data_IF_271574675818
#
_entry.id   IF_271574675818
#
_cell.length_a   1.000
_cell.length_b   1.000
_cell.length_c   1.000
_cell.angle_alpha   90.00
_cell.angle_beta   90.00
_cell.angle_gamma   90.00
#
_symmetry.space_group_name_H-M   'P 1'
#
loop_
_entity.id
_entity.type
_entity.pdbx_description
1 polymer ?
#
# COMPACT_ATOMS: atom_id res chain seq x y z
N UNK A 1 7.77 15.97 24.65
CA UNK A 1 8.08 16.97 23.56
C UNK A 1 8.97 16.09 22.63
N UNK A 2 8.66 15.27 22.29
CA UNK A 2 9.04 14.53 20.93
C UNK A 2 8.08 13.77 19.65
N UNK A 3 6.60 13.50 20.59
CA UNK A 3 5.53 12.81 19.98
C UNK A 3 5.23 13.57 18.38
N UNK A 4 5.41 14.96 18.39
CA UNK A 4 4.62 16.25 17.18
C UNK A 4 5.88 15.83 16.02
N UNK A 5 6.97 15.17 16.51
CA UNK A 5 8.14 15.40 15.24
C UNK A 5 7.52 14.05 14.01
N UNK A 6 7.07 13.38 14.22
CA UNK A 6 6.48 12.11 13.72
C UNK A 6 5.23 12.24 13.01
N UNK A 7 4.47 13.13 13.32
CA UNK A 7 3.26 13.16 12.63
C UNK A 7 3.36 14.09 11.51
N UNK A 8 3.96 14.90 11.62
CA UNK A 8 4.12 15.82 10.40
C UNK A 8 5.46 15.19 9.18
N UNK A 9 6.14 14.79 9.41
CA UNK A 9 7.02 13.68 8.66
C UNK A 9 6.51 12.95 7.73
N UNK A 10 5.53 12.14 8.56
CA UNK A 10 5.02 11.28 7.78
C UNK A 10 4.15 11.42 6.84
N UNK A 11 3.12 12.94 6.91
CA UNK A 11 2.20 13.52 6.14
C UNK A 11 3.33 13.56 4.64
N UNK A 12 4.14 14.41 4.95
CA UNK A 12 4.87 14.68 3.70
C UNK A 12 5.43 13.65 3.11
N UNK A 13 6.00 12.63 3.54
CA UNK A 13 6.19 11.44 2.79
C UNK A 13 5.10 10.52 1.48
N UNK A 14 3.86 10.64 2.81
CA UNK A 14 2.77 10.18 2.41
C UNK A 14 2.03 10.61 1.62
N UNK A 15 2.00 12.27 1.51
CA UNK A 15 1.67 13.19 -0.33
C UNK A 15 2.44 12.60 -1.12
N UNK A 16 4.00 12.68 -0.77
CA UNK A 16 4.80 12.45 -2.10
C UNK A 16 4.72 10.97 -2.99
N UNK A 17 4.22 9.88 -2.24
CA UNK A 17 3.89 8.67 -2.75
C UNK A 17 2.55 8.93 -3.40
N UNK A 18 1.63 9.49 -3.17
CA UNK A 18 -0.13 9.63 -3.79
C UNK A 18 0.38 9.81 -5.21
N UNK A 19 1.51 11.37 -5.34
CA UNK A 19 1.37 11.97 -6.52
C UNK A 19 2.44 11.46 -7.22
N UNK A 20 2.83 10.32 -7.34
CA UNK A 20 3.60 9.12 -7.91
C UNK A 20 2.43 8.00 -8.20
N UNK A 21 1.41 8.00 -7.69
CA UNK A 21 0.78 6.54 -7.93
C UNK A 21 -0.03 6.36 -9.11
N UNK A 22 -0.09 5.12 -9.99
CA UNK A 22 -1.10 4.92 -11.09
C UNK A 22 -2.17 4.72 -10.46
N UNK A 23 -3.25 5.29 -10.74
CA UNK A 23 -4.84 5.32 -10.11
C UNK A 23 -5.85 4.47 -11.77
N UNK A 24 -4.74 3.50 -11.73
CA UNK A 24 -5.81 2.34 -13.03
C UNK A 24 -5.86 1.01 -12.53
N UNK A 25 -7.29 0.49 -12.20
CA UNK A 25 -8.01 -0.89 -11.86
C UNK A 25 -7.14 -2.03 -12.75
N UNK A 26 -7.11 -1.47 -13.80
CA UNK A 26 -6.35 -2.91 -14.90
C UNK A 26 -4.61 -2.65 -14.98
N UNK A 27 -4.13 -1.69 -14.74
CA UNK A 27 -2.43 -1.72 -14.06
C UNK A 27 -2.19 -3.24 -13.61
N UNK A 28 -1.17 -3.67 -15.07
CA UNK A 28 -0.70 -4.97 -14.16
C UNK A 28 -1.49 -6.07 -13.70
N UNK A 29 -2.97 -6.21 -14.16
CA UNK A 29 -3.55 -7.20 -13.70
C UNK A 29 -3.66 -8.51 -14.47
N UNK A 30 -3.39 -8.23 -15.64
CA UNK A 30 -2.96 -9.12 -16.75
C UNK A 30 -2.18 -10.78 -16.23
N UNK A 31 -2.72 -11.38 -16.92
CA UNK A 31 -1.99 -13.13 -17.13
C UNK A 31 -0.30 -13.29 -17.03
N UNK A 32 -0.02 -11.51 -17.76
CA UNK A 32 1.80 -12.05 -17.62
C UNK A 32 2.26 -11.17 -16.73
N UNK A 33 1.67 -11.11 -15.86
CA UNK A 33 2.08 -10.17 -14.62
C UNK A 33 2.28 -11.08 -13.13
N UNK A 34 2.98 -11.92 -13.12
CA UNK A 34 3.24 -12.42 -11.76
C UNK A 34 3.60 -11.37 -10.52
N UNK A 35 2.60 -10.95 -9.46
CA UNK A 35 2.47 -10.42 -8.62
C UNK A 35 3.57 -10.35 -7.59
N UNK A 36 4.02 -12.12 -7.42
CA UNK A 36 4.58 -12.32 -6.75
C UNK A 36 6.01 -12.18 -6.57
N UNK A 37 6.32 -12.22 -8.12
CA UNK A 37 8.00 -11.88 -8.25
C UNK A 37 8.14 -10.69 -8.77
N UNK A 38 6.98 -10.09 -9.16
CA UNK A 38 7.62 -8.46 -9.53
C UNK A 38 6.97 -7.73 -8.59
N UNK A 39 6.07 -7.77 -7.37
CA UNK A 39 6.29 -6.73 -6.31
C UNK A 39 7.10 -6.99 -6.02
N UNK A 40 7.71 -5.42 -5.58
CA UNK A 40 8.82 -5.26 -4.73
C UNK A 40 8.49 -4.95 -3.01
N UNK A 41 7.56 -4.72 -3.14
CA UNK A 41 6.89 -4.20 -1.52
C UNK A 41 5.40 -3.29 -1.51
N UNK A 42 4.75 -3.54 -0.58
CA UNK A 42 3.60 -2.78 0.11
C UNK A 42 4.38 -1.22 0.50
N UNK A 43 3.86 -0.22 -0.53
CA UNK A 43 4.46 1.11 0.28
C UNK A 43 3.58 1.84 1.16
N UNK A 44 2.04 1.51 1.06
CA UNK A 44 1.07 2.40 1.83
C UNK A 44 -0.05 1.32 1.94
N UNK A 45 -0.72 1.26 2.91
CA UNK A 45 -2.20 0.71 3.34
C UNK A 45 -3.05 2.16 3.47
N UNK A 46 -4.29 2.00 2.91
CA UNK A 46 -4.77 3.39 2.77
C UNK A 46 -6.58 2.39 2.88
N UNK A 47 -7.34 3.47 2.98
CA UNK A 47 -8.76 3.57 2.64
C UNK A 47 -9.17 4.54 2.31
N UNK A 48 -9.35 4.46 1.14
CA UNK A 48 -9.94 5.73 -0.13
C UNK A 48 -10.91 6.44 0.24
N UNK A 49 -10.90 7.84 0.23
CA UNK A 49 -11.75 8.86 0.60
C UNK A 49 -13.26 9.27 -0.07
N UNK A 50 -12.82 8.52 -0.45
CA UNK A 50 -14.62 8.84 -1.84
C UNK A 50 -15.30 7.99 -1.48
N UNK A 51 -16.62 8.37 -0.52
CA UNK A 51 -18.30 7.88 -0.37
C UNK A 51 -18.37 6.55 -0.45
N UNK A 52 -19.40 6.65 0.61
CA UNK A 52 -20.23 5.61 1.33
C UNK A 52 -20.12 3.85 0.95
N UNK A 53 -19.49 3.19 0.06
CA UNK A 53 -18.99 1.91 0.16
C UNK A 53 -18.30 1.34 0.36
N UNK A 54 -19.29 0.50 1.71
CA UNK A 54 -18.68 -0.57 2.51
C UNK A 54 -16.68 -0.35 2.84
N UNK A 55 -16.00 -0.15 3.66
CA UNK A 55 -14.74 0.49 3.37
C UNK A 55 -13.47 -0.43 2.85
N UNK A 56 -13.41 0.07 1.12
CA UNK A 56 -12.54 -0.94 0.98
C UNK A 56 -11.08 -0.30 1.16
N UNK A 57 -10.34 -1.21 1.74
CA UNK A 57 -8.72 -1.04 1.96
C UNK A 57 -7.99 -1.16 0.43
N UNK A 58 -7.32 -0.20 0.42
CA UNK A 58 -6.07 -0.01 -0.89
C UNK A 58 -4.87 -0.50 0.07
N UNK A 59 -4.38 -0.61 -1.27
CA UNK A 59 -2.40 -1.15 -0.99
C UNK A 59 -1.86 -0.01 -1.97
N UNK A 60 -1.15 0.67 -1.55
CA UNK A 60 -0.05 0.98 -2.78
C UNK A 60 1.15 0.22 -2.93
N UNK A 61 1.39 -0.66 -4.24
CA UNK A 61 2.62 -1.55 -4.05
C UNK A 61 3.56 -0.88 -5.27
N UNK A 62 4.83 -1.29 -4.97
CA UNK A 62 6.13 -0.79 -5.74
C UNK A 62 6.53 -2.08 -6.62
N UNK A 63 6.84 -1.74 -7.88
CA UNK A 63 7.19 -3.17 -8.52
C UNK A 63 8.81 -2.43 -8.62
N UNK A 64 8.70 -4.00 -9.15
CA UNK A 64 10.40 -3.78 -9.42
C UNK A 64 11.09 -3.16 -10.24
N UNK A 65 10.72 -2.68 -11.01
CA UNK A 65 10.90 -1.46 -12.12
C UNK A 65 10.72 0.17 -11.24
N UNK A 66 10.31 -0.25 -10.08
CA UNK A 66 10.20 1.06 -9.50
C UNK A 66 8.69 1.39 -9.23
N UNK A 67 7.93 1.95 -10.40
CA UNK A 67 6.47 1.96 -10.66
C UNK A 67 6.01 1.72 -9.29
N UNK A 68 4.33 2.77 -9.20
CA UNK A 68 3.71 2.68 -7.93
C UNK A 68 2.60 2.42 -8.79
N UNK A 69 1.60 1.86 -7.83
CA UNK A 69 0.32 1.27 -8.58
C UNK A 69 -0.44 1.26 -7.45
N UNK A 70 -1.86 1.95 -6.97
CA UNK A 70 -2.82 1.07 -6.23
C UNK A 70 -3.93 0.06 -6.50
N UNK A 71 -4.08 -0.65 -5.53
CA UNK A 71 -4.61 -1.98 -5.82
C UNK A 71 -5.50 -2.21 -4.52
N UNK A 72 -6.75 -2.62 -4.36
CA UNK A 72 -7.44 -3.20 -3.39
C UNK A 72 -6.54 -4.10 -2.86
N UNK A 73 -6.50 -4.30 -1.65
CA UNK A 73 -5.93 -5.32 -0.53
C UNK A 73 -6.89 -6.79 -0.88
N UNK A 74 -7.45 -7.23 -1.23
CA UNK A 74 -8.65 -8.50 -1.49
C UNK A 74 -7.63 -8.75 -3.08
N UNK A 75 -6.80 -7.89 -4.29
CA UNK A 75 -6.28 -8.11 -5.08
C UNK A 75 -4.93 -8.77 -4.61
N UNK A 76 -4.36 -8.23 -3.74
CA UNK A 76 -2.92 -8.54 -3.47
C UNK A 76 -2.76 -9.75 -2.13
N UNK A 77 -4.38 -9.81 -1.37
CA UNK A 77 -4.40 -11.47 -0.76
C UNK A 77 -4.49 -12.41 -1.77
N UNK A 78 -4.88 -12.13 -2.77
CA UNK A 78 -4.77 -13.53 -3.74
C UNK A 78 -3.27 -13.67 -4.59
N UNK A 79 -2.77 -12.12 -5.32
CA UNK A 79 -1.57 -12.62 -6.14
C UNK A 79 -0.41 -12.09 -5.43
N UNK A 80 -0.01 -11.61 -4.22
CA UNK A 80 1.25 -11.38 -3.06
C UNK A 80 0.74 -11.47 -1.75
N UNK A 81 0.15 -12.16 -1.43
CA UNK A 81 0.10 -12.29 -0.41
C UNK A 81 0.71 -11.94 1.08
N UNK A 82 2.59 -12.22 0.99
CA UNK A 82 3.67 -12.18 1.74
C UNK A 82 4.08 -10.81 1.64
N UNK A 83 3.92 -9.95 0.68
CA UNK A 83 4.52 -8.66 0.38
C UNK A 83 3.36 -7.94 1.40
N UNK A 84 1.89 -7.81 1.28
CA UNK A 84 1.27 -7.62 2.69
C UNK A 84 1.13 -7.69 3.74
N UNK A 85 1.45 -9.17 3.88
CA UNK A 85 1.76 -9.68 5.69
C UNK A 85 3.15 -9.01 5.97
N UNK A 86 4.23 -8.81 5.49
CA UNK A 86 5.29 -8.15 5.88
C UNK A 86 5.38 -7.27 6.06
N UNK A 87 4.45 -6.13 5.17
CA UNK A 87 3.92 -4.40 5.17
C UNK A 87 3.32 -4.69 6.80
N UNK A 88 2.15 -5.72 7.17
CA UNK A 88 1.91 -5.49 8.56
C UNK A 88 2.56 -5.90 9.63
N UNK A 89 3.21 -6.46 9.48
CA UNK A 89 4.34 -7.41 10.05
C UNK A 89 5.56 -5.95 10.72
N UNK A 90 5.73 -5.27 9.59
CA UNK A 90 6.78 -4.30 10.19
C UNK A 90 5.94 -3.33 11.23
N UNK A 91 4.85 -2.91 11.06
CA UNK A 91 4.10 -1.94 11.15
C UNK A 91 3.12 -2.34 12.72
N UNK A 92 3.13 -3.60 13.10
CA UNK A 92 2.64 -3.86 14.15
C UNK A 92 3.28 -3.51 15.28
N UNK A 93 2.19 -2.94 16.51
CA UNK A 93 2.81 -2.55 17.71
C UNK A 93 2.33 -2.92 18.73
N UNK A 94 2.80 -3.56 19.81
CA UNK A 94 2.43 -4.23 21.13
C UNK A 94 2.37 -2.90 21.72
N UNK A 95 0.91 -2.83 22.49
CA UNK A 95 0.25 -2.19 23.73
C UNK A 95 0.71 -2.79 24.84
N UNK A 96 1.26 -2.19 25.90
CA UNK A 96 1.47 -2.84 27.14
C UNK A 96 0.24 -2.50 28.06
N UNK A 97 -0.20 -3.39 28.85
CA UNK A 97 -1.69 -3.61 29.37
C UNK A 97 -1.08 -3.08 30.96
#
# INVERSE_FOLDING_TARGET
MEQAIQEEQQDHSTDSILNEVIYDSDYRTGKDWDWTTSVKNVELVTRYPRQDSDAVIYAVVRWNDGALSMHPTQALQKRCPLQLLEYYEQRLRFEAL
#
